data_IF_650722617902
#
_entry.id   IF_650722617902
#
_cell.length_a   1.000
_cell.length_b   1.000
_cell.length_c   1.000
_cell.angle_alpha   90.00
_cell.angle_beta   90.00
_cell.angle_gamma   90.00
#
_symmetry.space_group_name_H-M   'P 1'
#
loop_
_entity.id
_entity.type
_entity.pdbx_description
1 polymer ?
#
# COMPACT_ATOMS: atom_id res chain seq x y z
N UNK A 1 15.01 44.57 21.89
CA UNK A 1 14.45 44.15 20.95
C UNK A 1 14.72 44.05 19.89
N UNK A 2 15.50 42.70 19.53
CA UNK A 2 16.61 42.34 18.32
C UNK A 2 15.62 41.79 17.62
N UNK A 3 15.48 42.15 16.19
CA UNK A 3 15.29 41.98 14.54
C UNK A 3 15.69 40.71 14.51
N UNK A 4 15.05 39.32 14.73
CA UNK A 4 15.45 37.95 13.97
C UNK A 4 15.53 38.30 12.68
N UNK A 5 16.63 38.35 12.16
CA UNK A 5 16.55 38.50 10.32
C UNK A 5 15.93 37.07 9.85
N UNK A 6 15.11 36.95 9.69
CA UNK A 6 14.03 36.76 9.03
C UNK A 6 14.83 35.58 7.82
N UNK A 7 15.89 34.92 7.71
CA UNK A 7 16.88 34.05 6.74
C UNK A 7 15.90 34.06 5.94
N UNK A 8 15.55 34.23 4.45
CA UNK A 8 15.07 34.02 3.25
C UNK A 8 14.73 32.41 3.03
N UNK A 9 13.84 32.06 3.09
CA UNK A 9 13.92 30.57 2.87
C UNK A 9 14.60 30.32 1.59
N UNK A 10 15.26 29.63 1.61
CA UNK A 10 16.14 28.69 0.45
C UNK A 10 15.36 27.17 -0.25
N UNK A 11 15.24 27.34 -1.51
CA UNK A 11 14.98 26.02 -1.94
C UNK A 11 15.40 24.92 -1.54
N UNK A 12 15.05 23.52 -0.60
CA UNK A 12 16.12 22.60 -0.40
C UNK A 12 16.93 21.65 -1.81
N UNK A 13 16.27 22.16 -2.98
CA UNK A 13 16.67 21.17 -4.61
C UNK A 13 17.57 22.13 -4.62
N UNK A 14 17.70 23.64 -4.96
CA UNK A 14 18.27 24.54 -6.01
C UNK A 14 18.89 25.72 -5.27
N UNK A 15 18.54 25.59 -3.79
CA UNK A 15 19.11 26.82 -3.29
C UNK A 15 18.47 28.63 -3.59
N UNK A 16 17.65 28.57 -4.56
CA UNK A 16 16.78 29.62 -5.02
C UNK A 16 15.92 30.75 -3.73
N UNK A 17 15.99 31.37 -3.76
CA UNK A 17 15.27 32.41 -2.85
C UNK A 17 13.77 32.02 -3.04
N UNK A 18 12.77 31.80 -1.69
CA UNK A 18 11.61 30.87 -1.96
C UNK A 18 10.96 32.29 -1.32
N UNK A 19 9.44 32.85 -1.34
CA UNK A 19 9.06 33.56 -0.91
C UNK A 19 8.28 33.17 -0.10
N UNK A 20 8.06 33.90 0.97
CA UNK A 20 7.31 33.57 2.54
C UNK A 20 6.33 32.51 2.01
N UNK A 21 5.94 31.40 2.68
CA UNK A 21 4.38 30.76 1.69
C UNK A 21 4.79 30.07 0.66
N UNK A 22 5.89 30.13 -0.04
CA UNK A 22 5.40 29.14 -1.56
C UNK A 22 5.87 27.87 -0.94
N UNK A 23 5.10 27.11 -1.15
CA UNK A 23 4.85 25.61 -1.25
C UNK A 23 5.77 25.00 -1.99
N UNK A 24 5.69 25.53 -3.54
CA UNK A 24 6.72 25.23 -4.30
C UNK A 24 7.93 26.27 -4.97
N UNK A 25 9.37 26.41 -5.01
CA UNK A 25 9.95 26.25 -5.71
C UNK A 25 9.65 27.57 -6.80
N UNK A 26 9.66 28.62 -7.67
CA UNK A 26 9.53 28.91 -9.13
C UNK A 26 10.10 28.63 -9.95
N UNK A 27 11.64 28.37 -9.47
CA UNK A 27 12.67 27.92 -10.78
C UNK A 27 12.86 26.58 -10.55
N UNK A 28 12.46 25.68 -9.39
CA UNK A 28 12.57 24.34 -9.99
C UNK A 28 11.42 23.16 -9.80
N UNK A 29 10.39 24.02 -9.47
CA UNK A 29 9.26 23.26 -8.87
C UNK A 29 8.90 22.31 -7.95
N UNK A 30 10.25 21.94 -6.68
CA UNK A 30 10.11 21.26 -6.03
C UNK A 30 9.35 21.55 -5.00
N UNK A 31 8.80 20.84 -4.05
CA UNK A 31 7.95 21.14 -3.06
C UNK A 31 9.01 20.98 -1.77
N UNK A 32 8.54 22.32 -1.42
CA UNK A 32 9.36 22.87 0.41
C UNK A 32 8.47 22.10 1.48
N UNK A 33 7.69 21.62 1.63
CA UNK A 33 7.01 20.87 2.24
C UNK A 33 7.19 19.41 2.06
N UNK A 34 8.31 18.75 1.21
CA UNK A 34 8.47 18.00 1.66
C UNK A 34 9.02 16.90 2.60
N UNK A 35 8.51 15.95 3.28
CA UNK A 35 9.26 15.20 4.27
C UNK A 35 9.79 14.58 3.54
N UNK A 36 10.70 13.37 4.46
CA UNK A 36 11.30 12.17 4.07
C UNK A 36 10.52 10.85 3.73
N UNK A 37 10.75 10.10 2.54
CA UNK A 37 9.76 9.03 2.27
C UNK A 37 10.44 8.26 3.24
N UNK A 38 8.86 7.52 3.94
CA UNK A 38 9.73 6.09 4.83
C UNK A 38 10.03 4.79 4.15
N UNK A 39 10.04 5.07 2.62
CA UNK A 39 10.54 3.74 1.59
C UNK A 39 12.20 3.85 1.49
N UNK A 40 12.74 5.19 1.10
CA UNK A 40 13.45 5.65 0.46
C UNK A 40 14.72 6.22 1.21
N UNK A 41 14.30 7.16 1.89
CA UNK A 41 14.56 8.61 3.18
C UNK A 41 15.00 9.49 2.12
N UNK A 42 14.54 9.32 0.77
CA UNK A 42 14.82 10.62 -0.09
C UNK A 42 13.52 11.63 0.78
N UNK A 43 14.12 12.93 0.62
CA UNK A 43 13.57 14.18 0.62
C UNK A 43 12.63 14.25 -0.74
N UNK A 44 11.28 14.19 -1.24
CA UNK A 44 10.58 14.34 -2.35
C UNK A 44 9.37 14.89 -2.52
N UNK A 45 9.23 15.46 -3.04
CA UNK A 45 7.06 15.61 -3.41
C UNK A 45 6.58 14.34 -3.22
N UNK A 46 4.96 14.47 -3.40
CA UNK A 46 3.80 13.63 -3.39
C UNK A 46 3.43 13.87 -4.78
N UNK A 47 2.88 13.09 -5.87
CA UNK A 47 1.96 12.94 -7.04
C UNK A 47 1.06 12.03 -6.59
N UNK A 48 -0.40 12.53 -7.28
CA UNK A 48 -1.31 11.94 -7.22
C UNK A 48 -1.13 10.56 -8.46
N UNK A 49 -1.63 9.42 -7.74
CA UNK A 49 -1.53 8.58 -8.38
C UNK A 49 -2.79 7.62 -8.15
N UNK A 50 -3.54 6.75 -9.66
CA UNK A 50 -4.18 6.14 -9.78
C UNK A 50 -4.63 5.08 -8.63
N UNK A 51 -3.75 4.54 -8.66
CA UNK A 51 -4.10 2.88 -7.85
C UNK A 51 -3.51 2.87 -6.43
N UNK A 52 -2.45 4.35 -6.00
CA UNK A 52 -1.76 4.49 -5.15
C UNK A 52 -2.56 5.77 -3.94
N UNK A 53 -3.21 6.28 -4.99
CA UNK A 53 -4.05 7.89 -4.34
C UNK A 53 -2.47 8.51 -4.47
N UNK A 54 -1.60 8.40 -3.65
CA UNK A 54 -0.53 9.30 -3.87
C UNK A 54 0.80 8.27 -3.64
N UNK A 55 2.27 8.75 -4.54
CA UNK A 55 3.48 8.22 -4.47
C UNK A 55 4.22 9.15 -4.72
N UNK A 56 5.41 8.77 -3.88
CA UNK A 56 6.69 9.53 -3.85
C UNK A 56 7.16 9.57 -4.93
N UNK A 57 7.83 10.69 -5.61
CA UNK A 57 8.05 10.88 -6.98
C UNK A 57 9.56 10.50 -6.87
N UNK A 58 10.31 10.12 -5.97
CA UNK A 58 11.92 9.37 -6.41
C UNK A 58 11.46 8.03 -6.37
N UNK A 59 10.94 7.27 -5.18
CA UNK A 59 11.17 5.77 -5.49
C UNK A 59 9.50 5.18 -5.90
N UNK A 60 8.03 6.17 -6.00
CA UNK A 60 7.25 5.74 -6.68
C UNK A 60 6.60 4.83 -5.61
N UNK A 61 7.19 4.66 -4.31
CA UNK A 61 6.15 3.96 -3.15
C UNK A 61 4.99 4.61 -2.46
N UNK A 62 3.98 3.99 -2.05
CA UNK A 62 2.66 4.96 -2.07
C UNK A 62 3.05 5.41 -0.60
N UNK A 63 2.66 6.59 -0.17
CA UNK A 63 2.74 7.89 0.20
C UNK A 63 1.38 8.03 1.27
N UNK A 64 1.43 8.62 2.36
CA UNK A 64 0.66 9.58 3.38
C UNK A 64 1.19 11.08 3.07
N UNK A 65 0.25 11.57 2.64
CA UNK A 65 1.02 13.34 2.52
C UNK A 65 0.22 13.77 4.07
N UNK A 66 0.96 14.44 4.81
CA UNK A 66 1.14 15.21 5.90
C UNK A 66 1.19 16.72 5.57
N UNK A 67 0.24 18.10 5.77
CA UNK A 67 0.06 19.29 5.52
C UNK A 67 1.23 20.16 6.77
N UNK A 68 0.35 19.59 7.71
CA UNK A 68 1.01 20.53 8.82
C UNK A 68 2.04 19.72 9.44
N UNK A 69 3.20 20.04 9.50
CA UNK A 69 4.74 19.74 9.92
C UNK A 69 4.67 19.52 11.86
N UNK A 70 3.09 19.88 12.58
CA UNK A 70 3.66 19.75 14.20
C UNK A 70 2.77 18.36 14.08
N UNK A 71 2.52 17.47 13.08
CA UNK A 71 2.40 16.50 13.62
C UNK A 71 3.48 15.52 12.98
N UNK A 72 3.78 14.47 14.69
CA UNK A 72 4.46 13.78 14.56
C UNK A 72 4.23 12.55 13.88
N UNK A 73 4.46 11.95 12.89
CA UNK A 73 4.22 10.33 12.99
C UNK A 73 5.01 9.48 13.51
N UNK A 74 3.83 8.44 13.59
CA UNK A 74 4.33 7.38 14.88
C UNK A 74 5.53 6.18 14.28
N UNK A 75 5.33 6.00 12.19
CA UNK A 75 5.45 4.87 11.94
C UNK A 75 5.28 3.79 11.38
N UNK A 76 3.69 3.62 12.54
CA UNK A 76 3.38 2.75 12.21
C UNK A 76 2.33 2.29 11.36
N UNK A 77 2.04 3.48 10.50
CA UNK A 77 1.78 3.58 8.79
C UNK A 77 3.44 2.36 7.66
N UNK A 78 4.37 2.72 8.47
CA UNK A 78 5.61 2.03 7.04
C UNK A 78 5.18 0.45 6.75
N UNK A 79 5.00 -0.44 7.93
CA UNK A 79 4.77 -1.84 7.28
C UNK A 79 3.36 -1.62 6.05
N UNK A 80 2.45 -1.28 6.72
CA UNK A 80 1.24 -0.98 5.77
C UNK A 80 1.35 -0.64 4.46
N UNK A 81 2.48 0.35 4.14
CA UNK A 81 2.82 1.00 3.07
C UNK A 81 3.70 0.35 2.45
N UNK A 82 4.69 -0.64 2.90
CA UNK A 82 5.48 -1.62 2.28
C UNK A 82 4.48 -2.77 1.56
N UNK A 83 3.50 -3.05 1.77
CA UNK A 83 2.38 -4.32 2.22
C UNK A 83 1.84 -4.00 0.56
N UNK A 84 1.20 -2.76 1.02
CA UNK A 84 0.80 -1.99 -0.18
C UNK A 84 1.66 -2.17 -1.65
N UNK A 85 2.77 -1.57 -1.56
CA UNK A 85 3.91 -1.42 -2.12
C UNK A 85 4.02 -2.73 -2.88
N UNK A 86 4.67 -3.99 -2.04
CA UNK A 86 4.58 -5.42 -2.58
C UNK A 86 3.59 -5.55 -3.30
N UNK A 87 2.55 -5.83 -2.69
CA UNK A 87 1.16 -5.97 -3.98
C UNK A 87 0.98 -5.11 -5.05
N UNK A 88 1.42 -4.14 -5.00
CA UNK A 88 1.59 -3.31 -6.28
C UNK A 88 2.01 -3.33 -7.06
N UNK A 89 3.57 -3.78 -6.90
CA UNK A 89 4.86 -4.33 -7.65
C UNK A 89 4.09 -5.92 -7.90
N UNK A 90 3.85 -6.47 -7.36
CA UNK A 90 3.36 -7.63 -7.78
C UNK A 90 2.72 -7.62 -9.23
N UNK A 91 1.66 -7.06 -8.68
CA UNK A 91 0.60 -6.53 -9.85
C UNK A 91 1.26 -6.36 -11.15
N UNK A 92 1.79 -5.31 -11.21
CA UNK A 92 2.78 -4.67 -12.61
C UNK A 92 3.52 -5.79 -13.15
N UNK A 93 4.11 -6.65 -12.23
CA UNK A 93 5.26 -7.44 -12.43
C UNK A 93 3.80 -8.46 -13.41
N UNK A 94 2.74 -9.04 -12.71
CA UNK A 94 1.96 -10.51 -13.78
C UNK A 94 1.64 -9.16 -14.95
N UNK A 95 1.06 -7.66 -14.86
CA UNK A 95 0.52 -7.65 -15.84
C UNK A 95 1.60 -7.47 -16.98
N UNK A 96 2.41 -7.03 -16.44
CA UNK A 96 3.92 -6.90 -18.15
C UNK A 96 3.76 -8.50 -18.11
N UNK A 97 4.47 -9.39 -17.59
CA UNK A 97 4.13 -10.60 -17.65
C UNK A 97 2.95 -11.61 -19.12
N UNK A 98 1.98 -11.35 -18.62
CA UNK A 98 1.06 -11.00 -19.19
C UNK A 98 0.56 -10.42 -20.46
N UNK A 99 1.07 -9.30 -20.78
CA UNK A 99 1.23 -8.40 -22.17
C UNK A 99 2.27 -9.09 -22.83
N UNK A 100 3.52 -9.12 -22.31
CA UNK A 100 4.52 -10.17 -23.12
C UNK A 100 4.16 -11.43 -23.42
N UNK A 101 3.26 -12.28 -22.76
CA UNK A 101 2.77 -13.15 -23.12
C UNK A 101 1.70 -12.97 -24.33
N UNK A 102 0.66 -12.39 -24.05
CA UNK A 102 0.10 -11.67 -25.21
C UNK A 102 0.60 -11.55 -26.43
N UNK A 103 1.74 -10.55 -26.02
CA UNK A 103 2.70 -10.10 -27.52
C UNK A 103 3.37 -11.80 -28.13
N UNK A 104 3.56 -12.57 -27.62
CA UNK A 104 4.28 -13.28 -27.91
C UNK A 104 3.22 -14.37 -28.81
N UNK A 105 1.89 -14.54 -28.65
CA UNK A 105 0.93 -14.86 -28.70
C UNK A 105 0.31 -14.57 -30.07
N UNK A 106 0.40 -13.30 -30.21
CA UNK A 106 0.14 -12.86 -31.18
C UNK A 106 1.03 -12.88 -32.52
N UNK A 107 2.55 -13.54 -31.80
CA UNK A 107 3.85 -13.66 -33.05
C UNK A 107 3.43 -14.86 -33.71
N UNK A 108 2.93 -15.73 -32.71
CA UNK A 108 2.62 -17.12 -33.02
C UNK A 108 1.86 -17.07 -33.97
N UNK A 109 0.53 -16.55 -33.95
CA UNK A 109 -0.68 -16.60 -34.80
C UNK A 109 -0.74 -15.92 -36.22
N UNK A 110 0.90 -14.76 -36.11
CA UNK A 110 0.92 -14.50 -37.35
C UNK A 110 1.91 -15.45 -38.01
N UNK A 111 2.75 -16.08 -37.42
CA UNK A 111 3.46 -16.92 -38.11
C UNK A 111 2.80 -18.02 -38.42
N UNK A 112 2.09 -18.98 -37.93
CA UNK A 112 1.17 -20.00 -38.03
C UNK A 112 -0.06 -19.52 -39.26
N UNK A 113 -0.12 -18.24 -39.41
CA UNK A 113 -1.52 -17.31 -40.65
C UNK A 113 -0.58 -17.66 -41.67
N UNK A 114 0.85 -17.44 -41.26
CA UNK A 114 1.80 -17.41 -42.70
C UNK A 114 2.20 -19.09 -43.56
N UNK A 115 2.37 -19.70 -42.21
CA UNK A 115 2.53 -21.04 -42.59
C UNK A 115 0.97 -22.13 -43.07
N UNK A 116 -0.35 -21.36 -42.95
CA UNK A 116 -0.99 -22.04 -43.26
C UNK A 116 -1.43 -21.54 -44.73
N UNK A 117 -0.65 -20.36 -45.32
CA UNK A 117 -0.74 -19.47 -46.34
C UNK A 117 -0.17 -20.11 -47.19
N UNK A 118 1.48 -20.88 -46.57
CA UNK A 118 1.94 -21.49 -47.59
C UNK A 118 1.75 -23.06 -48.00
N UNK A 119 1.49 -23.95 -46.83
CA UNK A 119 1.21 -25.15 -46.76
C UNK A 119 0.15 -25.67 -47.06
N UNK A 120 -1.22 -24.44 -47.84
CA UNK A 120 -2.60 -24.83 -47.71
C UNK A 120 -2.94 -25.39 -46.10
N UNK A 121 -4.37 -25.41 -46.01
CA UNK A 121 -5.06 -25.45 -45.26
C UNK A 121 -5.13 -27.34 -44.82
N UNK A 122 -4.25 -28.16 -44.01
CA UNK A 122 -4.38 -29.41 -43.92
C UNK A 122 -5.02 -29.50 -42.25
N UNK A 123 -6.16 -30.70 -41.61
CA UNK A 123 -6.35 -30.63 -40.20
C UNK A 123 -5.13 -30.51 -39.04
N UNK A 124 -4.64 -31.53 -40.25
CA UNK A 124 -2.96 -31.70 -39.65
C UNK A 124 -2.06 -30.78 -38.50
N UNK A 125 -2.36 -29.52 -39.40
CA UNK A 125 -1.47 -28.39 -39.45
C UNK A 125 -2.46 -27.45 -38.21
N UNK A 126 -3.54 -27.66 -38.73
CA UNK A 126 -4.53 -27.14 -37.38
C UNK A 126 -4.78 -27.44 -36.13
N UNK A 127 -4.37 -28.79 -35.96
CA UNK A 127 -4.36 -29.70 -34.62
C UNK A 127 -2.94 -28.95 -34.31
N UNK A 128 -1.90 -28.99 -34.75
CA UNK A 128 -0.45 -28.87 -34.81
C UNK A 128 -0.36 -27.14 -33.96
N UNK A 129 -1.21 -26.20 -34.69
CA UNK A 129 -1.06 -24.92 -34.57
C UNK A 129 -1.85 -24.76 -32.65
N UNK A 130 -3.04 -25.56 -32.68
CA UNK A 130 -3.91 -25.32 -31.44
C UNK A 130 -2.78 -25.63 -30.71
N UNK A 131 -2.54 -27.08 -30.26
CA UNK A 131 -2.14 -27.44 -29.43
C UNK A 131 -0.28 -26.84 -28.99
N UNK A 132 0.08 -26.00 -29.99
CA UNK A 132 1.00 -25.25 -29.60
C UNK A 132 1.09 -23.54 -28.86
N UNK A 133 -0.45 -23.29 -29.51
CA UNK A 133 -0.84 -21.68 -28.98
C UNK A 133 -1.68 -21.75 -27.79
N UNK A 134 -2.55 -23.13 -27.26
CA UNK A 134 -2.86 -23.32 -26.16
C UNK A 134 -1.73 -22.73 -24.77
N UNK A 135 -1.19 -23.72 -24.45
CA UNK A 135 -0.36 -23.58 -23.54
C UNK A 135 0.04 -22.01 -23.33
N UNK A 136 0.39 -20.76 -24.56
CA UNK A 136 0.77 -19.67 -24.52
C UNK A 136 -0.25 -18.86 -23.75
N UNK A 137 -2.10 -19.16 -24.23
CA UNK A 137 -2.82 -18.76 -24.44
C UNK A 137 -3.32 -18.59 -22.87
N UNK A 138 -3.01 -20.09 -22.03
CA UNK A 138 -3.73 -20.47 -21.17
C UNK A 138 -2.90 -19.54 -19.94
N UNK A 139 -1.32 -19.13 -20.30
CA UNK A 139 -0.50 -18.46 -19.53
C UNK A 139 -0.83 -17.34 -19.30
N UNK A 140 -0.88 -16.66 -20.56
CA UNK A 140 -1.34 -14.91 -20.93
C UNK A 140 -2.72 -15.06 -19.77
N UNK A 141 -3.69 -15.53 -19.98
CA UNK A 141 -4.99 -15.84 -18.82
C UNK A 141 -4.82 -15.57 -17.46
N UNK A 142 -4.20 -16.84 -17.35
CA UNK A 142 -3.20 -16.79 -15.71
C UNK A 142 -2.92 -15.46 -15.26
N UNK A 143 -1.51 -15.40 -16.19
CA UNK A 143 -1.21 -13.94 -15.55
C UNK A 143 -2.01 -13.18 -15.29
N UNK A 144 -3.06 -12.57 -16.36
CA UNK A 144 -3.78 -11.45 -15.95
C UNK A 144 -5.20 -11.76 -14.78
N UNK A 145 -4.92 -13.32 -14.55
CA UNK A 145 -6.04 -13.17 -13.52
C UNK A 145 -5.56 -12.90 -12.01
N UNK A 146 -4.09 -13.65 -12.30
CA UNK A 146 -3.22 -13.12 -10.95
C UNK A 146 -2.70 -11.36 -11.15
N UNK A 147 -2.71 -11.11 -11.72
CA UNK A 147 -2.38 -9.65 -11.75
C UNK A 147 -3.84 -9.01 -11.20
N UNK A 148 -5.12 -9.19 -11.45
CA UNK A 148 -6.08 -8.78 -10.71
C UNK A 148 -6.30 -9.44 -9.34
N UNK A 149 -6.07 -10.65 -8.85
CA UNK A 149 -6.25 -10.80 -7.40
C UNK A 149 -5.56 -10.21 -6.98
N UNK A 150 -4.02 -10.13 -7.06
CA UNK A 150 -2.95 -8.96 -6.44
C UNK A 150 -3.32 -7.48 -6.39
N UNK A 151 -4.59 -7.10 -7.46
CA UNK A 151 -4.89 -5.53 -7.15
C UNK A 151 -5.80 -5.55 -6.16
N UNK A 152 -5.94 -6.67 -5.61
CA UNK A 152 -7.54 -6.51 -4.23
C UNK A 152 -6.67 -6.25 -3.25
N UNK A 153 -5.96 -6.93 -2.77
CA UNK A 153 -4.79 -6.76 -1.75
C UNK A 153 -4.21 -5.19 -1.62
N UNK A 154 -4.16 -4.65 -2.68
CA UNK A 154 -3.58 -3.13 -2.37
C UNK A 154 -4.72 -2.03 -1.70
N UNK A 155 -5.81 -1.82 -2.09
CA UNK A 155 -6.70 -0.99 -1.40
C UNK A 155 -6.69 -1.18 -0.05
N UNK A 156 -7.10 -2.08 0.83
CA UNK A 156 -7.49 -2.89 1.95
C UNK A 156 -5.64 -2.30 3.26
N UNK A 157 -4.61 -2.46 2.11
CA UNK A 157 -3.23 -2.05 3.09
C UNK A 157 -2.45 -0.77 2.95
N UNK A 158 -3.69 0.01 1.74
CA UNK A 158 -3.35 1.58 1.85
C UNK A 158 -4.49 1.90 2.91
N UNK A 159 -5.77 2.06 2.82
CA UNK A 159 -6.27 2.13 3.64
C UNK A 159 -6.21 2.11 5.28
N UNK A 160 -5.48 0.83 5.12
CA UNK A 160 -4.83 0.60 7.02
C UNK A 160 -3.45 1.73 7.30
N UNK A 161 -3.59 2.26 5.93
CA UNK A 161 -2.04 2.77 6.61
C UNK A 161 -2.42 4.04 6.72
N UNK A 162 -3.55 4.92 5.75
CA UNK A 162 -4.25 6.04 6.18
C UNK A 162 -5.44 6.06 7.45
N UNK A 163 -5.61 4.93 7.77
CA UNK A 163 -6.23 4.79 9.54
C UNK A 163 -5.28 5.34 10.14
N UNK A 164 -3.95 4.47 10.26
CA UNK A 164 -2.71 4.66 11.09
C UNK A 164 -2.75 6.21 11.36
N UNK A 165 -2.47 6.83 10.16
CA UNK A 165 -1.99 8.16 9.68
C UNK A 165 -2.86 9.46 10.54
N UNK A 166 -4.12 9.31 9.84
CA UNK A 166 -5.20 10.05 10.67
C UNK A 166 -5.80 9.42 11.99
N UNK A 167 -4.86 8.51 12.81
CA UNK A 167 -5.22 8.38 13.76
C UNK A 167 -3.87 8.98 14.45
N UNK A 168 -2.85 9.46 14.24
CA UNK A 168 -1.68 10.25 14.27
C UNK A 168 -2.58 11.39 14.45
N UNK A 169 -2.84 12.01 13.78
CA UNK A 169 -3.52 13.53 13.39
C UNK A 169 -4.42 13.46 14.90
N UNK A 170 -5.45 12.36 14.59
CA UNK A 170 -6.57 12.74 15.69
C UNK A 170 -5.73 12.85 17.22
N UNK A 171 -4.84 12.23 17.32
CA UNK A 171 -4.14 12.07 18.51
C UNK A 171 -3.35 13.26 18.95
N UNK A 172 -2.95 14.06 18.30
CA UNK A 172 -1.88 15.38 17.93
C UNK A 172 -3.26 16.88 18.23
N UNK A 173 -4.84 16.59 17.46
CA UNK A 173 -5.21 17.34 17.82
C UNK A 173 -5.85 17.84 18.86
N UNK A 174 -5.93 18.88 19.46
CA UNK A 174 -6.08 19.48 20.63
C UNK A 174 -7.83 19.84 20.18
N UNK A 175 -8.20 20.14 19.23
CA UNK A 175 -9.38 20.47 19.26
C UNK A 175 -10.46 19.43 18.60
N UNK A 176 -11.64 19.74 18.56
CA UNK A 176 -12.56 18.42 17.83
C UNK A 176 -12.10 18.25 16.66
N UNK A 177 -11.94 17.40 15.89
CA UNK A 177 -11.48 16.83 14.83
C UNK A 177 -12.99 17.11 13.69
N UNK A 178 -12.56 18.16 12.53
CA UNK A 178 -13.83 18.09 11.67
C UNK A 178 -13.20 17.21 10.70
N UNK A 179 -14.29 17.10 9.37
CA UNK A 179 -13.82 16.55 7.78
C UNK A 179 -12.64 17.36 7.52
N UNK A 180 -13.04 18.89 7.48
CA UNK A 180 -11.84 19.92 6.34
C UNK A 180 -11.04 20.18 7.25
N UNK A 181 -10.70 19.76 8.50
CA UNK A 181 -9.69 19.37 9.64
C UNK A 181 -8.60 18.55 9.04
N UNK A 182 -9.35 17.77 9.01
CA UNK A 182 -8.68 16.54 8.31
C UNK A 182 -8.45 16.34 7.13
N UNK A 183 -8.92 16.80 5.99
CA UNK A 183 -8.93 16.84 4.80
C UNK A 183 -7.63 17.86 4.56
N UNK A 184 -7.94 19.06 5.02
CA UNK A 184 -6.56 19.97 4.58
C UNK A 184 -5.18 19.78 5.84
N UNK A 185 -5.02 18.91 6.61
CA UNK A 185 -3.92 17.78 6.88
C UNK A 185 -3.31 16.94 6.67
N UNK A 186 -4.58 15.63 5.63
CA UNK A 186 -4.18 15.16 4.98
C UNK A 186 -3.91 15.33 3.37
N UNK A 187 -3.96 16.37 2.56
CA UNK A 187 -4.16 17.05 1.91
C UNK A 187 -5.04 16.13 0.84
N UNK A 188 -6.38 15.70 1.33
CA UNK A 188 -7.40 14.94 0.64
C UNK A 188 -8.75 15.84 0.36
N UNK A 189 -9.89 15.00 -0.19
CA UNK A 189 -11.22 14.89 -0.12
C UNK A 189 -11.87 15.32 1.14
N UNK A 190 -13.01 15.57 1.29
CA UNK A 190 -13.55 16.08 2.66
C UNK A 190 -14.42 15.12 2.83
N UNK A 191 -15.00 14.29 1.33
CA UNK A 191 -15.81 13.37 1.07
C UNK A 191 -14.95 11.67 1.66
N UNK A 192 -13.35 12.08 1.68
CA UNK A 192 -12.43 10.84 1.83
C UNK A 192 -12.28 11.32 3.18
N UNK A 193 -11.99 12.12 3.76
CA UNK A 193 -11.82 12.84 5.29
C UNK A 193 -12.73 12.15 6.49
N UNK A 194 -14.30 12.32 5.65
CA UNK A 194 -15.45 11.93 6.57
C UNK A 194 -15.28 10.01 6.56
N UNK A 195 -15.29 9.13 5.39
CA UNK A 195 -14.87 7.54 5.28
C UNK A 195 -13.77 7.86 6.07
N UNK A 196 -12.91 8.62 6.28
CA UNK A 196 -12.00 7.43 7.47
C UNK A 196 -12.06 8.29 8.63
N UNK A 197 -12.72 9.31 8.95
CA UNK A 197 -13.39 9.76 10.56
C UNK A 197 -14.18 8.65 10.77
N UNK A 198 -15.65 8.25 9.88
CA UNK A 198 -15.79 6.63 10.37
C UNK A 198 -15.62 5.68 10.41
N UNK A 199 -14.27 5.40 9.70
CA UNK A 199 -13.53 4.33 9.78
C UNK A 199 -12.95 4.54 11.45
N UNK A 200 -12.05 5.79 11.62
CA UNK A 200 -11.54 5.76 12.92
C UNK A 200 -12.48 5.89 13.99
N UNK A 201 -13.91 6.37 14.30
CA UNK A 201 -14.95 5.70 15.14
C UNK A 201 -15.42 4.34 15.15
N UNK A 202 -15.24 3.29 14.15
CA UNK A 202 -15.57 2.57 14.42
C UNK A 202 -14.28 1.65 15.00
N UNK A 203 -13.18 2.10 14.70
CA UNK A 203 -11.73 1.37 15.49
C UNK A 203 -11.56 2.17 16.91
N UNK A 204 -12.48 2.94 17.30
CA UNK A 204 -12.67 3.32 18.77
C UNK A 204 -11.83 4.53 18.75
N UNK A 205 -11.02 4.98 18.01
CA UNK A 205 -9.94 6.07 18.03
C UNK A 205 -10.67 7.34 18.23
N UNK A 206 -11.59 7.96 17.84
CA UNK A 206 -12.41 8.87 18.14
C UNK A 206 -14.20 8.83 18.35
N UNK A 207 -14.44 9.83 19.16
CA UNK A 207 -16.22 9.92 19.42
C UNK A 207 -16.58 10.60 18.32
N UNK A 208 -18.07 10.41 18.15
CA UNK A 208 -18.67 12.15 18.19
C UNK A 208 -19.36 12.57 18.81
N UNK A 209 -18.46 14.32 19.34
CA UNK A 209 -18.88 14.83 20.02
C UNK A 209 -19.59 15.96 19.48
N UNK A 210 -20.50 17.39 20.32
CA UNK A 210 -20.51 18.75 19.67
C UNK A 210 -20.04 19.25 20.78
N UNK A 211 -19.39 20.28 20.07
CA UNK A 211 -18.37 21.44 20.81
C UNK A 211 -19.36 22.15 21.62
N UNK A 212 -19.07 22.92 21.95
CA UNK A 212 -19.38 23.89 23.41
C UNK A 212 -20.72 25.13 22.58
N UNK A 213 -20.22 25.19 21.53
CA UNK A 213 -20.60 26.17 20.09
C UNK A 213 -21.57 25.53 19.57
N UNK A 214 -21.84 23.94 19.85
CA UNK A 214 -22.70 23.66 18.99
C UNK A 214 -22.80 23.12 17.55
N UNK A 215 -21.16 22.67 17.18
CA UNK A 215 -20.47 22.47 16.08
C UNK A 215 -20.57 20.63 16.06
N UNK A 216 -20.46 20.36 15.60
CA UNK A 216 -20.36 18.77 15.88
C UNK A 216 -18.70 18.16 14.96
N UNK A 217 -18.22 17.75 15.91
CA UNK A 217 -16.97 17.42 15.64
C UNK A 217 -16.65 15.76 16.20
N UNK A 218 -15.12 15.33 16.01
CA UNK A 218 -14.79 14.22 16.71
C UNK A 218 -13.59 14.14 17.59
N UNK A 219 -13.54 13.80 18.90
CA UNK A 219 -13.22 14.11 19.87
C UNK A 219 -12.04 12.91 20.09
N UNK A 220 -10.97 12.96 19.95
CA UNK A 220 -9.84 11.44 20.73
C UNK A 220 -10.92 10.91 21.74
N UNK A 221 -10.49 9.87 21.75
CA UNK A 221 -11.36 8.90 22.88
C UNK A 221 -9.99 8.93 23.85
N UNK A 222 -10.24 9.85 24.97
CA UNK A 222 -8.88 9.75 25.86
C UNK A 222 -8.98 8.44 26.33
N UNK A 223 -7.81 7.34 26.02
CA UNK A 223 -7.71 6.39 26.78
C UNK A 223 -7.14 6.37 28.40
N UNK A 224 -8.35 6.69 28.84
CA UNK A 224 -7.92 6.58 30.26
C UNK A 224 -6.63 5.38 30.99
N UNK A 225 -5.96 5.90 31.08
CA UNK A 225 -4.57 5.01 30.88
C UNK A 225 -4.55 3.43 31.54
N UNK A 226 -4.75 2.86 30.63
CA UNK A 226 -4.65 1.41 31.04
C UNK A 226 -3.76 0.93 32.28
N UNK A 227 -4.41 0.56 33.29
CA UNK A 227 -3.42 0.13 34.76
C UNK A 227 -2.16 -0.15 34.62
N UNK A 228 -1.13 0.23 35.48
CA UNK A 228 0.47 -0.03 35.48
C UNK A 228 0.42 -1.96 34.60
N UNK A 229 1.36 -2.12 33.84
CA UNK A 229 2.07 -3.15 32.60
C UNK A 229 1.67 -4.55 33.45
N UNK A 230 1.43 -4.81 34.97
CA UNK A 230 1.17 -6.22 35.15
C UNK A 230 0.87 -7.03 34.11
N UNK A 231 -0.75 -6.51 34.19
CA UNK A 231 -1.67 -7.78 33.74
C UNK A 231 -1.20 -7.87 31.59
N UNK A 232 -0.83 -6.93 30.77
CA UNK A 232 -0.15 -7.46 29.87
C UNK A 232 0.55 -8.86 29.48
N UNK A 233 1.93 -8.47 30.69
CA UNK A 233 2.81 -9.54 30.53
C UNK A 233 2.06 -10.88 30.90
N UNK A 234 1.04 -11.01 31.49
CA UNK A 234 0.72 -12.21 32.04
C UNK A 234 -0.49 -12.61 30.77
N UNK A 235 -1.06 -12.00 30.04
CA UNK A 235 -1.44 -12.38 29.01
C UNK A 235 -0.64 -12.52 27.59
N UNK A 236 0.50 -12.06 27.66
CA UNK A 236 1.39 -12.24 26.53
C UNK A 236 2.52 -13.68 26.88
N UNK A 237 2.48 -14.01 28.16
CA UNK A 237 3.11 -14.88 28.70
C UNK A 237 1.72 -16.27 28.41
N UNK A 238 0.84 -16.00 28.74
CA UNK A 238 -0.35 -17.03 28.27
C UNK A 238 -0.62 -17.28 26.56
N UNK A 239 -0.51 -16.21 25.95
CA UNK A 239 -0.69 -16.56 24.86
C UNK A 239 0.18 -17.31 23.73
N UNK A 240 2.28 -16.75 24.60
CA UNK A 240 3.14 -17.25 24.25
C UNK A 240 3.07 -19.18 24.32
N UNK A 241 2.78 -19.64 25.98
CA UNK A 241 2.16 -21.06 25.87
C UNK A 241 1.49 -21.63 25.46
N UNK A 242 0.30 -20.61 24.86
CA UNK A 242 -0.33 -21.54 24.08
C UNK A 242 -0.14 -21.97 22.16
N UNK A 243 0.34 -20.91 21.60
CA UNK A 243 1.40 -21.42 21.34
C UNK A 243 2.33 -22.24 20.65
N UNK A 244 2.98 -22.27 21.98
CA UNK A 244 4.17 -23.30 22.19
C UNK A 244 3.57 -24.77 21.80
N UNK A 245 2.39 -25.18 22.42
CA UNK A 245 1.69 -26.48 23.04
C UNK A 245 0.74 -26.64 20.99
N UNK A 246 0.49 -25.33 20.52
CA UNK A 246 -0.12 -25.47 19.03
C UNK A 246 1.45 -26.26 17.91
N UNK A 247 2.45 -25.88 18.40
CA UNK A 247 3.24 -26.22 17.91
C UNK A 247 4.04 -27.47 17.74
N UNK A 248 3.77 -27.97 19.10
CA UNK A 248 4.26 -29.00 19.75
C UNK A 248 3.73 -30.27 18.83
N UNK A 249 2.06 -29.95 19.00
CA UNK A 249 1.24 -30.75 18.12
C UNK A 249 1.05 -31.27 16.67
N UNK A 250 1.60 -29.70 15.91
CA UNK A 250 2.24 -29.73 14.63
C UNK A 250 3.61 -30.23 14.29
N UNK A 251 4.47 -30.78 15.05
CA UNK A 251 5.83 -31.49 14.44
C UNK A 251 5.47 -32.95 15.02
N UNK A 252 4.36 -33.55 14.73
CA UNK A 252 4.39 -34.78 14.83
C UNK A 252 4.54 -35.49 13.42
N UNK A 253 5.69 -35.68 13.09
CA UNK A 253 6.25 -35.98 11.32
C UNK A 253 5.37 -37.06 11.54
N UNK A 254 4.23 -37.25 10.76
CA UNK A 254 3.49 -37.89 9.65
C UNK A 254 4.44 -39.56 9.34
N UNK A 255 4.71 -40.43 9.97
CA UNK A 255 5.52 -41.53 9.94
C UNK A 255 5.52 -41.88 8.24
N UNK A 256 6.27 -41.37 7.75
CA UNK A 256 6.26 -41.65 6.06
C UNK A 256 6.16 -43.03 5.69
N UNK A 257 5.21 -43.91 5.50
CA UNK A 257 4.73 -45.01 5.41
C UNK A 257 5.22 -45.29 3.35
N UNK A 258 6.87 -45.97 3.55
CA UNK A 258 7.17 -45.78 2.67
C UNK A 258 6.59 -47.43 2.16
N UNK A 259 5.61 -47.82 0.77
CA UNK A 259 5.48 -48.96 0.49
C UNK A 259 6.81 -49.48 0.15
N UNK A 260 7.41 -50.34 0.89
CA UNK A 260 8.30 -51.34 0.16
C UNK A 260 8.02 -52.29 -0.62
N UNK A 261 8.04 -52.11 -2.16
CA UNK A 261 7.95 -52.62 -3.12
C UNK A 261 8.95 -53.96 -2.98
N UNK A 262 8.51 -54.95 -2.96
CA UNK A 262 9.51 -56.26 -3.14
C UNK A 262 10.10 -56.71 -4.49
N UNK A 263 11.28 -55.91 -4.80
CA UNK A 263 11.64 -56.37 -6.35
C UNK A 263 11.90 -58.12 -6.25
N UNK A 264 11.51 -58.94 -5.92
CA UNK A 264 11.57 -60.21 -6.00
C UNK A 264 10.79 -61.04 -6.85
N UNK A 265 9.42 -60.22 -6.64
CA UNK A 265 8.36 -60.93 -7.50
C UNK A 265 8.36 -60.65 -9.32
N UNK A 266 9.27 -61.39 -10.10
CA UNK A 266 8.32 -61.34 -11.34
C UNK A 266 8.99 -63.11 -11.94
#
# INVERSE_FOLDING_TARGET
MSQMSSGAARCRVCAAALAPESDRCPQCGADQRAEACPHCGGVAGVSAHPELRFRCDVCGGPRVPVADARVKRSGREVPLLQKARAAASARSVWRAAGIAASALFGFELFLFAVLLLILSASVGLFTAGLLTMAPVALFALWAFRRAKSRGQDVAPALDAAWVSVASDVARQTERPLTAGGLASTLRIGESQAEELLALLEVNDVVRGAVSPAGEFGYAPKLRVGAAPAGETEAAAHALAEEEAFAAGQAAEPLAQRTAHVDPAKR
#
